data_IF_743933670821
#
_entry.id   IF_743933670821
#
_cell.length_a   1.000
_cell.length_b   1.000
_cell.length_c   1.000
_cell.angle_alpha   90.00
_cell.angle_beta   90.00
_cell.angle_gamma   90.00
#
_symmetry.space_group_name_H-M   'P 1'
#
loop_
_entity.id
_entity.type
_entity.pdbx_description
1 polymer ?
#
# COMPACT_ATOMS: atom_id res chain seq x y z
N UNK A 1 20.19 7.81 22.57
CA UNK A 1 20.83 7.96 21.10
C UNK A 1 19.96 7.82 20.08
N UNK A 2 20.30 6.14 20.02
CA UNK A 2 19.16 5.90 18.50
C UNK A 2 17.94 6.59 18.63
N UNK A 3 17.37 6.43 19.55
CA UNK A 3 15.81 7.37 19.37
C UNK A 3 16.01 8.69 19.27
N UNK A 4 17.19 9.52 19.59
CA UNK A 4 17.23 11.22 18.88
C UNK A 4 18.03 10.76 17.59
N UNK A 5 18.60 10.25 17.00
CA UNK A 5 19.21 10.01 15.73
C UNK A 5 17.88 9.46 14.71
N UNK A 6 17.21 8.64 15.31
CA UNK A 6 15.89 7.99 14.34
C UNK A 6 15.03 9.44 14.61
N UNK A 7 14.53 10.26 15.73
CA UNK A 7 13.05 10.83 15.70
C UNK A 7 13.70 12.03 15.63
N UNK A 8 15.49 12.68 14.97
CA UNK A 8 15.47 13.68 14.01
C UNK A 8 15.44 14.16 12.81
N UNK A 9 15.79 12.56 12.48
CA UNK A 9 16.12 12.42 11.03
C UNK A 9 14.12 11.80 10.24
N UNK A 10 13.25 11.41 11.45
CA UNK A 10 11.85 11.07 10.82
C UNK A 10 11.34 12.44 10.86
N UNK A 11 11.39 13.71 11.92
CA UNK A 11 11.18 14.29 12.08
C UNK A 11 11.36 15.64 10.66
N UNK A 12 12.75 15.34 10.62
CA UNK A 12 13.32 16.01 9.34
C UNK A 12 12.79 16.05 7.90
N UNK A 13 12.23 14.40 8.12
CA UNK A 13 11.64 14.49 6.93
C UNK A 13 10.17 14.37 6.99
N UNK A 14 9.44 14.48 8.02
CA UNK A 14 8.22 15.42 8.14
C UNK A 14 8.00 16.30 7.66
N UNK A 15 9.06 17.21 8.08
CA UNK A 15 8.39 18.61 8.28
C UNK A 15 8.89 19.45 6.76
N UNK A 16 10.00 18.57 5.83
CA UNK A 16 10.23 18.97 4.36
C UNK A 16 9.04 18.86 3.95
N UNK A 17 8.60 19.56 2.55
CA UNK A 17 7.76 19.71 1.65
C UNK A 17 8.16 18.32 1.01
N UNK A 18 6.97 17.46 0.59
CA UNK A 18 7.78 16.24 0.21
C UNK A 18 8.83 16.69 -1.27
N UNK A 19 10.18 16.42 -1.12
CA UNK A 19 10.52 16.53 -2.49
C UNK A 19 10.52 15.99 -3.52
N UNK A 20 10.78 16.48 -5.21
CA UNK A 20 10.62 15.14 -6.09
C UNK A 20 10.88 14.30 -6.18
N UNK A 21 12.04 13.78 -5.54
CA UNK A 21 12.62 12.51 -5.00
C UNK A 21 11.82 11.72 -4.16
N UNK A 22 11.03 11.90 -2.96
CA UNK A 22 10.35 11.71 -2.38
C UNK A 22 8.95 11.58 -2.91
N UNK A 23 8.35 12.33 -3.92
CA UNK A 23 7.47 11.83 -4.70
C UNK A 23 7.63 10.83 -5.52
N UNK A 24 8.68 10.85 -6.35
CA UNK A 24 9.28 9.57 -7.35
C UNK A 24 9.00 8.79 -6.69
N UNK A 25 10.40 8.33 -5.65
CA UNK A 25 10.64 7.21 -5.05
C UNK A 25 9.62 6.29 -4.20
N UNK A 26 9.19 7.24 -3.56
CA UNK A 26 7.48 6.66 -2.89
C UNK A 26 6.65 6.15 -3.95
N UNK A 27 6.28 6.28 -4.90
CA UNK A 27 4.87 6.36 -5.84
C UNK A 27 5.37 4.60 -6.56
N UNK A 28 6.95 5.00 -6.71
CA UNK A 28 7.54 3.43 -7.01
C UNK A 28 7.76 2.66 -5.85
N UNK A 29 8.08 2.71 -4.75
CA UNK A 29 7.63 2.06 -4.02
C UNK A 29 6.56 1.14 -3.95
N UNK A 30 5.67 1.96 -3.45
CA UNK A 30 4.43 2.00 -3.12
C UNK A 30 3.62 0.61 -4.42
N UNK A 31 4.10 1.25 -5.55
CA UNK A 31 3.55 0.47 -6.86
C UNK A 31 4.00 -1.23 -6.63
N UNK A 32 5.47 -0.89 -6.34
CA UNK A 32 6.21 -2.04 -6.19
C UNK A 32 6.15 -3.30 -4.73
N UNK A 33 5.67 -2.57 -3.81
CA UNK A 33 5.04 -2.92 -3.10
C UNK A 33 3.71 -3.83 -2.81
N UNK A 34 2.99 -3.12 -3.73
CA UNK A 34 1.37 -3.45 -4.17
C UNK A 34 1.43 -4.60 -5.10
N UNK A 35 1.95 -4.77 -5.90
CA UNK A 35 2.27 -6.13 -6.62
C UNK A 35 3.06 -7.23 -6.25
N UNK A 36 3.96 -6.61 -5.01
CA UNK A 36 4.09 -8.38 -4.37
C UNK A 36 3.15 -8.60 -3.70
N UNK A 37 2.80 -7.99 -2.68
CA UNK A 37 1.04 -8.23 -1.94
C UNK A 37 0.24 -8.64 -2.72
N UNK A 38 -0.10 -8.18 -3.93
CA UNK A 38 -1.15 -8.74 -4.70
C UNK A 38 -0.65 -9.75 -5.02
N UNK A 39 0.27 -10.34 -5.66
CA UNK A 39 1.12 -11.50 -5.85
C UNK A 39 0.90 -12.94 -4.74
N UNK A 40 1.31 -12.44 -3.37
CA UNK A 40 1.24 -13.17 -2.49
C UNK A 40 0.28 -13.64 -1.80
N UNK A 41 -1.24 -12.77 -2.01
CA UNK A 41 -2.41 -12.96 -1.39
C UNK A 41 -3.66 -13.44 -2.74
N UNK A 42 -3.19 -13.36 -3.65
CA UNK A 42 -3.63 -13.65 -4.67
C UNK A 42 -4.75 -15.15 -4.44
N UNK A 43 -6.27 -14.26 -4.34
CA UNK A 43 -7.45 -15.46 -4.64
C UNK A 43 -7.84 -15.42 -2.87
N UNK A 44 -7.78 -14.68 -1.92
CA UNK A 44 -7.67 -13.96 -1.17
C UNK A 44 -8.26 -12.57 -1.10
N UNK A 45 -8.18 -12.30 -1.74
CA UNK A 45 -8.10 -10.11 -1.91
C UNK A 45 -9.48 -10.14 -1.80
N UNK A 46 -10.18 -9.43 -1.64
CA UNK A 46 -11.62 -8.89 -1.67
C UNK A 46 -11.58 -8.83 -3.18
N UNK A 47 -11.27 -8.16 -4.05
CA UNK A 47 -11.34 -8.13 -5.72
C UNK A 47 -10.98 -9.19 -6.43
N UNK A 48 -10.48 -10.27 -5.91
CA UNK A 48 -10.39 -11.84 -6.37
C UNK A 48 -11.61 -12.48 -5.53
N UNK A 49 -12.21 -12.29 -4.75
CA UNK A 49 -13.79 -13.01 -4.37
C UNK A 49 -15.27 -12.22 -4.10
N UNK A 50 -15.41 -10.88 -4.76
CA UNK A 50 -16.40 -10.29 -4.40
C UNK A 50 -17.20 -10.97 -5.57
N UNK A 51 -16.85 -11.74 -6.73
CA UNK A 51 -18.04 -12.13 -7.58
C UNK A 51 -18.60 -12.94 -7.17
N UNK A 52 -18.57 -13.59 -6.27
CA UNK A 52 -18.80 -14.76 -5.39
C UNK A 52 -20.10 -14.11 -4.46
N UNK A 53 -20.03 -13.37 -4.02
CA UNK A 53 -21.17 -12.18 -3.25
C UNK A 53 -22.18 -11.24 -3.86
N UNK A 54 -21.69 -10.71 -5.34
CA UNK A 54 -21.79 -9.83 -5.53
C UNK A 54 -23.39 -10.63 -6.74
N UNK A 55 -22.79 -11.30 -7.36
CA UNK A 55 -23.32 -12.19 -8.63
C UNK A 55 -23.86 -13.39 -7.72
N UNK A 56 -24.02 -13.65 -6.46
CA UNK A 56 -24.47 -14.38 -5.59
C UNK A 56 -25.65 -14.16 -5.36
N UNK A 57 -26.43 -13.12 -5.36
CA UNK A 57 -27.87 -12.50 -5.06
C UNK A 57 -28.74 -12.95 -6.24
N UNK A 58 -28.47 -13.15 -7.61
CA UNK A 58 -28.86 -13.29 -8.69
C UNK A 58 -29.35 -14.87 -8.87
N UNK A 59 -29.04 -15.50 -8.58
CA UNK A 59 -28.78 -16.99 -8.97
C UNK A 59 -30.08 -17.70 -8.14
N UNK A 60 -30.62 -17.25 -6.82
CA UNK A 60 -31.45 -17.67 -6.26
C UNK A 60 -32.83 -17.48 -6.65
N UNK A 61 -32.96 -17.74 -7.66
CA UNK A 61 -34.44 -18.05 -8.86
C UNK A 61 -34.53 -18.87 -9.19
#
# INVERSE_FOLDING_TARGET
MLAAVFGAGFAWEMYEEPTIFDRASGHGFNATMNNIWDSNNRGRQWKDIRHKYIEGGEDEE
#
